data_IF_800304699971
#
_entry.id   IF_800304699971
#
_cell.length_a   1.000
_cell.length_b   1.000
_cell.length_c   1.000
_cell.angle_alpha   90.00
_cell.angle_beta   90.00
_cell.angle_gamma   90.00
#
_symmetry.space_group_name_H-M   'P 1'
#
loop_
_entity.id
_entity.type
_entity.pdbx_description
1 polymer ?
#
# COMPACT_ATOMS: atom_id res chain seq x y z
N UNK A 1 9.11 9.64 -0.80
CA UNK A 1 7.89 8.95 0.17
C UNK A 1 8.15 7.29 0.52
N UNK A 2 8.34 6.69 -0.38
CA UNK A 2 9.07 5.27 -0.09
C UNK A 2 10.28 5.29 0.68
N UNK A 3 11.51 5.74 0.01
CA UNK A 3 12.79 5.86 0.75
C UNK A 3 12.43 6.53 2.20
N UNK A 4 11.33 7.58 2.79
CA UNK A 4 11.33 8.05 3.61
C UNK A 4 10.59 7.05 4.85
N UNK A 5 9.71 6.55 3.99
CA UNK A 5 9.24 4.50 5.02
C UNK A 5 10.07 3.37 5.00
N UNK A 6 10.65 3.63 4.57
CA UNK A 6 11.91 2.07 4.16
C UNK A 6 12.47 1.90 5.68
N UNK A 7 11.95 0.51 6.03
CA UNK A 7 12.75 -0.35 6.82
C UNK A 7 12.82 -1.73 6.80
N UNK A 8 13.55 -2.42 7.82
CA UNK A 8 13.74 -3.97 6.68
C UNK A 8 12.81 -4.94 7.13
N UNK A 9 11.89 -4.65 7.72
CA UNK A 9 10.69 -5.41 8.11
C UNK A 9 9.69 -4.68 7.27
N UNK A 10 9.85 -3.82 5.86
CA UNK A 10 8.62 -3.32 5.24
C UNK A 10 8.83 -4.36 4.12
N UNK A 11 7.86 -4.27 3.18
CA UNK A 11 7.67 -4.88 1.75
C UNK A 11 6.44 -3.55 1.54
N UNK A 12 7.17 -2.72 0.29
CA UNK A 12 6.35 -1.94 -0.35
C UNK A 12 5.91 -3.18 -1.87
N UNK A 13 4.56 -3.04 -1.82
CA UNK A 13 4.17 -3.63 -3.79
C UNK A 13 3.08 -2.43 -3.78
N UNK A 14 4.28 -2.14 -5.18
CA UNK A 14 3.18 -1.51 -6.32
C UNK A 14 2.14 -2.18 -6.93
N UNK A 15 1.34 -1.27 -7.33
CA UNK A 15 -0.17 -1.97 -8.16
C UNK A 15 0.49 -1.32 -9.21
N UNK A 16 -0.06 -1.79 -10.46
CA UNK A 16 -0.07 -1.71 -12.01
C UNK A 16 -0.96 -1.78 -12.53
N UNK A 17 -2.20 -0.69 -13.05
CA UNK A 17 -3.14 -1.41 -14.13
C UNK A 17 -2.16 -0.63 -15.73
N UNK A 18 -2.87 -1.05 -16.79
CA UNK A 18 -2.55 -0.86 -17.78
C UNK A 18 -2.22 0.86 -18.27
N UNK A 19 -2.48 1.41 -17.79
CA UNK A 19 -2.46 3.03 -17.17
C UNK A 19 -1.10 3.41 -16.63
N UNK A 20 -0.45 2.69 -15.95
CA UNK A 20 0.22 3.20 -15.03
C UNK A 20 1.56 3.19 -15.23
N UNK A 21 1.84 2.29 -16.24
CA UNK A 21 3.09 1.20 -17.09
C UNK A 21 4.36 2.46 -16.82
N UNK A 22 3.97 4.39 -17.40
CA UNK A 22 5.18 5.11 -17.44
C UNK A 22 5.59 5.38 -16.17
N UNK A 23 4.41 5.84 -15.20
CA UNK A 23 4.28 6.24 -14.19
C UNK A 23 5.39 5.01 -13.12
N UNK A 24 5.02 3.94 -13.30
CA UNK A 24 5.61 2.64 -12.49
C UNK A 24 7.23 3.00 -12.73
N UNK A 25 7.33 2.61 -14.11
CA UNK A 25 8.86 2.68 -14.64
C UNK A 25 9.79 4.06 -13.99
N UNK A 26 9.11 5.08 -14.69
CA UNK A 26 10.01 6.17 -13.95
C UNK A 26 10.55 6.10 -12.45
N UNK A 27 9.06 5.48 -11.24
CA UNK A 27 9.42 5.15 -10.10
C UNK A 27 10.47 4.30 -9.82
N UNK A 28 10.32 3.20 -10.28
CA UNK A 28 11.47 2.27 -10.35
C UNK A 28 12.84 2.73 -10.52
N UNK A 29 13.00 3.81 -11.50
CA UNK A 29 14.48 4.32 -11.82
C UNK A 29 14.78 5.12 -11.02
N UNK A 30 14.01 5.78 -10.80
CA UNK A 30 14.42 7.00 -9.14
C UNK A 30 14.46 5.89 -7.74
N UNK A 31 14.05 4.66 -7.87
CA UNK A 31 14.55 3.56 -6.63
C UNK A 31 15.66 3.38 -6.53
N UNK A 32 16.11 3.18 -8.01
CA UNK A 32 17.60 2.16 -8.31
C UNK A 32 18.25 3.45 -8.52
N UNK A 33 18.34 4.78 -8.81
CA UNK A 33 19.32 5.48 -8.95
C UNK A 33 19.96 6.22 -8.06
N UNK A 34 18.92 6.48 -7.23
CA UNK A 34 19.03 7.87 -5.93
C UNK A 34 20.01 7.29 -4.92
N UNK A 35 20.28 5.95 -4.27
CA UNK A 35 21.14 6.26 -3.14
C UNK A 35 21.76 4.16 -3.24
N UNK A 36 23.09 4.16 -2.77
CA UNK A 36 23.16 2.99 -2.06
C UNK A 36 23.05 2.80 -0.76
N UNK A 37 22.69 3.60 0.13
CA UNK A 37 22.10 3.45 1.29
C UNK A 37 20.87 2.92 1.27
N UNK A 38 19.87 2.78 0.65
CA UNK A 38 18.27 1.87 0.80
C UNK A 38 18.81 0.58 -0.11
N UNK A 39 19.95 0.02 -0.04
CA UNK A 39 20.06 -1.37 -0.11
C UNK A 39 19.67 -2.47 -0.05
N UNK A 40 18.38 -2.20 1.02
CA UNK A 40 17.71 -3.43 1.70
C UNK A 40 15.97 -3.21 1.11
N UNK A 41 15.72 -2.12 0.38
CA UNK A 41 14.25 -1.59 0.09
C UNK A 41 13.69 -2.81 -0.79
N UNK A 42 12.67 -3.36 -0.12
CA UNK A 42 11.71 -4.28 -0.40
C UNK A 42 10.87 -4.51 -1.01
N UNK A 43 10.92 -4.04 -2.67
CA UNK A 43 9.38 -3.82 -3.28
C UNK A 43 9.59 -5.06 -4.30
N UNK A 44 8.21 -4.76 -4.77
CA UNK A 44 7.73 -6.62 -5.96
C UNK A 44 6.87 -5.24 -6.00
N UNK A 45 6.14 -5.70 -7.41
CA UNK A 45 5.61 -5.05 -8.57
C UNK A 45 4.30 -6.03 -8.78
N UNK A 46 2.47 -5.71 -8.72
CA UNK A 46 1.75 -6.62 -8.96
C UNK A 46 1.16 -5.91 -10.02
N UNK A 47 1.14 -6.83 -11.45
CA UNK A 47 0.61 -5.71 -12.65
C UNK A 47 -0.41 -6.69 -13.08
N UNK A 48 -1.32 -5.76 -13.20
CA UNK A 48 -2.96 -6.43 -14.46
C UNK A 48 -3.89 -7.05 -13.71
N UNK A 49 -3.47 -7.32 -12.55
CA UNK A 49 -4.23 -8.57 -11.90
C UNK A 49 -5.71 -8.10 -11.87
N UNK A 50 -6.82 -9.22 -12.00
CA UNK A 50 -7.75 -9.20 -12.00
C UNK A 50 -8.51 -8.79 -10.31
N UNK A 51 -9.56 -7.62 -10.61
CA UNK A 51 -9.87 -7.37 -9.13
C UNK A 51 -9.93 -7.95 -8.35
N UNK A 52 -11.05 -9.81 -8.33
CA UNK A 52 -11.07 -10.08 -6.95
C UNK A 52 -9.84 -10.51 -6.49
N UNK A 53 -8.39 -10.73 -7.10
CA UNK A 53 -7.33 -10.87 -6.78
C UNK A 53 -6.33 -9.51 -6.05
N UNK A 54 -6.86 -8.57 -6.63
CA UNK A 54 -6.16 -7.44 -6.53
C UNK A 54 -7.34 -7.38 -4.93
N UNK A 55 -8.29 -7.23 -4.40
CA UNK A 55 -9.09 -6.87 -3.36
C UNK A 55 -8.58 -7.60 -2.38
N UNK A 56 -8.34 -8.77 -2.64
CA UNK A 56 -7.90 -10.14 -0.86
C UNK A 56 -6.26 -9.88 -1.22
N UNK A 57 -5.70 -9.08 -1.92
CA UNK A 57 -4.29 -8.96 -1.92
C UNK A 57 -3.93 -7.66 -0.72
N UNK A 58 -5.38 -6.77 -1.37
CA UNK A 58 -5.31 -5.23 -0.33
C UNK A 58 -5.89 -5.66 1.23
N UNK A 59 -6.83 -6.47 0.74
CA UNK A 59 -7.12 -6.74 2.92
C UNK A 59 -6.14 -7.10 3.41
N UNK A 60 -5.38 -7.63 2.53
CA UNK A 60 -4.04 -8.00 3.45
C UNK A 60 -2.73 -7.35 3.85
N UNK A 61 -2.79 -6.26 3.14
CA UNK A 61 -2.19 -5.37 3.33
C UNK A 61 -2.10 -4.27 5.23
N UNK A 62 -0.81 -3.90 4.98
CA UNK A 62 -0.82 -3.13 6.63
C UNK A 62 -1.22 -1.56 6.42
N UNK A 63 -0.71 -0.78 5.18
CA UNK A 63 -1.50 0.28 4.67
C UNK A 63 -1.26 0.19 3.37
N UNK A 64 -2.79 1.14 2.79
CA UNK A 64 -2.41 1.64 1.10
C UNK A 64 -2.09 2.71 0.79
N UNK A 65 -1.58 3.43 0.02
CA UNK A 65 -1.31 4.81 0.04
C UNK A 65 -1.69 5.06 -1.46
N UNK A 66 -2.62 5.55 -1.59
CA UNK A 66 -3.49 5.66 -2.97
C UNK A 66 -3.74 7.35 -3.42
N UNK A 67 -3.80 7.47 -4.46
CA UNK A 67 -4.54 9.01 -4.94
C UNK A 67 -5.99 8.27 -5.41
N UNK A 68 -6.52 9.72 -5.71
CA UNK A 68 -8.06 10.03 -6.01
C UNK A 68 -8.27 8.67 -7.18
N UNK A 69 -8.48 7.19 -6.90
CA UNK A 69 -8.62 6.49 -8.07
C UNK A 69 -9.73 5.28 -7.22
N UNK A 70 -10.18 4.58 -8.46
CA UNK A 70 -10.77 2.94 -7.80
C UNK A 70 -10.34 2.27 -7.00
N UNK A 71 -8.54 1.88 -7.24
CA UNK A 71 -7.86 1.17 -6.34
C UNK A 71 -7.86 1.93 -5.11
N UNK A 72 -7.83 2.96 -4.77
CA UNK A 72 -8.20 3.52 -3.67
C UNK A 72 -9.22 3.17 -2.67
N UNK A 73 -10.58 3.60 -3.51
CA UNK A 73 -11.62 2.69 -2.82
C UNK A 73 -12.06 1.52 -2.93
N UNK A 74 -11.85 0.55 -3.80
CA UNK A 74 -11.32 -0.71 -3.58
C UNK A 74 -10.17 -1.17 -2.30
N UNK A 75 -9.09 -0.50 -1.94
CA UNK A 75 -8.71 -1.01 -0.71
C UNK A 75 -9.31 -0.50 0.36
N UNK A 76 -10.11 0.49 0.60
CA UNK A 76 -11.02 0.69 1.65
C UNK A 76 -11.89 0.12 1.97
N UNK A 77 -12.99 -0.55 0.86
CA UNK A 77 -13.90 -1.45 0.86
C UNK A 77 -13.70 -2.92 1.59
N UNK A 78 -12.53 -3.17 1.20
CA UNK A 78 -12.04 -4.31 1.59
C UNK A 78 -11.28 -4.43 3.05
N UNK A 79 -11.75 -3.07 3.89
CA UNK A 79 -11.05 -2.78 5.25
C UNK A 79 -9.55 -2.38 5.28
N UNK A 80 -8.77 -2.24 4.58
CA UNK A 80 -7.69 -2.24 4.69
C UNK A 80 -7.53 -0.53 5.49
N UNK A 81 -6.38 -0.71 6.00
CA UNK A 81 -6.29 1.27 6.35
C UNK A 81 -6.01 1.48 4.91
N UNK A 82 -6.36 3.10 4.76
CA UNK A 82 -5.78 4.09 3.66
C UNK A 82 -5.71 4.94 4.22
N UNK A 83 -4.35 5.79 3.24
CA UNK A 83 -3.81 7.04 3.19
C UNK A 83 -4.35 7.46 1.86
N UNK A 84 -5.25 8.16 1.73
CA UNK A 84 -5.68 8.76 0.50
C UNK A 84 -5.51 10.05 0.09
N UNK A 85 -4.52 10.29 -1.42
CA UNK A 85 -4.16 11.68 -1.62
C UNK A 85 -5.64 12.34 -2.04
N UNK A 86 -5.50 13.03 -2.13
CA UNK A 86 -6.72 14.08 -2.88
C UNK A 86 -6.25 15.36 -3.37
N UNK A 87 -5.36 15.54 -4.55
CA UNK A 87 -5.36 17.06 -5.01
C UNK A 87 -6.32 18.19 -5.58
N UNK A 88 -6.89 17.10 -6.97
CA UNK A 88 -7.40 18.39 -7.50
C UNK A 88 -8.96 18.07 -7.08
N UNK A 89 -9.24 16.88 -6.95
CA UNK A 89 -11.09 16.80 -6.45
C UNK A 89 -11.59 16.43 -5.11
N UNK A 90 -12.56 16.93 -5.23
CA UNK A 90 -13.18 17.02 -3.75
C UNK A 90 -13.49 15.59 -3.17
N UNK A 91 -12.99 15.59 -1.69
CA UNK A 91 -12.66 14.26 -0.90
C UNK A 91 -14.32 14.11 -0.48
N UNK A 92 -15.34 15.41 -0.30
CA UNK A 92 -17.14 15.24 0.47
C UNK A 92 -17.68 14.36 -0.67
N UNK A 93 -17.40 14.77 -1.99
CA UNK A 93 -18.07 13.99 -2.74
C UNK A 93 -16.82 12.72 -3.40
N UNK A 94 -15.99 12.37 -3.78
CA UNK A 94 -15.64 11.09 -3.83
C UNK A 94 -15.16 10.65 -2.92
N UNK A 95 -14.95 10.58 -1.51
CA UNK A 95 -14.00 9.81 -0.39
C UNK A 95 -14.21 8.89 -0.40
N UNK A 96 -13.19 7.64 -0.36
CA UNK A 96 -13.59 6.23 -0.09
C UNK A 96 -14.06 6.35 1.22
N UNK A 97 -14.57 5.15 1.42
CA UNK A 97 -15.68 5.17 2.94
C UNK A 97 -14.67 3.76 3.20
N UNK A 98 -14.53 4.28 4.65
CA UNK A 98 -14.09 2.96 5.99
C UNK A 98 -12.96 3.83 6.83
N UNK A 99 -12.04 2.53 7.01
CA UNK A 99 -10.67 3.56 7.75
C UNK A 99 -9.74 4.08 6.60
N UNK A 100 -10.18 5.38 6.79
CA UNK A 100 -9.16 6.15 5.34
C UNK A 100 -9.17 7.54 6.11
N UNK A 101 -7.96 7.71 5.78
CA UNK A 101 -7.43 8.86 6.12
C UNK A 101 -7.26 9.89 4.73
N UNK A 102 -7.67 11.07 4.90
CA UNK A 102 -7.27 11.88 3.11
C UNK A 102 -6.84 13.25 3.50
N UNK A 103 -5.48 13.15 2.82
CA UNK A 103 -4.83 14.36 2.82
C UNK A 103 -5.27 14.84 1.17
N UNK A 104 -5.66 16.15 1.80
CA UNK A 104 -6.65 17.37 0.58
C UNK A 104 -5.17 18.80 -0.06
N UNK A 105 -5.28 18.79 -1.02
CA UNK A 105 -4.08 19.98 -1.24
C UNK A 105 -2.73 19.41 -1.72
N UNK A 106 -1.93 20.27 -1.79
CA UNK A 106 -0.69 19.54 -2.15
C UNK A 106 0.46 19.37 -0.71
N UNK A 107 0.24 17.91 0.21
CA UNK A 107 0.50 17.56 1.25
C UNK A 107 1.68 17.32 1.01
N UNK A 108 2.92 17.66 2.09
CA UNK A 108 4.75 17.33 1.98
C UNK A 108 4.92 15.86 2.02
N UNK A 109 6.02 15.54 1.64
CA UNK A 109 5.91 13.97 1.91
C UNK A 109 6.32 13.83 3.20
N UNK A 110 6.53 15.34 3.72
CA UNK A 110 6.72 14.44 5.47
C UNK A 110 5.33 14.47 6.30
N UNK A 111 4.16 15.25 5.75
CA UNK A 111 3.26 15.31 6.22
C UNK A 111 2.39 13.71 5.72
N UNK A 112 3.03 13.27 4.74
CA UNK A 112 2.28 11.58 4.06
C UNK A 112 3.28 10.74 5.18
N UNK A 113 4.48 11.33 5.28
CA UNK A 113 5.23 9.73 6.20
C UNK A 113 4.64 9.72 7.89
N UNK A 114 4.12 11.32 8.06
CA UNK A 114 3.91 11.14 9.84
C UNK A 114 2.56 10.59 9.83
N UNK A 115 1.08 11.02 8.72
CA UNK A 115 0.60 10.37 8.67
C UNK A 115 0.43 8.48 8.85
N UNK A 116 1.60 8.45 7.44
CA UNK A 116 1.38 6.91 7.25
C UNK A 116 2.34 6.36 8.31
N UNK A 117 2.95 6.36 9.50
CA UNK A 117 3.89 5.90 11.07
C UNK A 117 2.60 5.67 11.78
N UNK A 118 1.84 6.93 12.17
CA UNK A 118 0.45 6.81 12.77
C UNK A 118 -0.49 5.61 12.66
N UNK A 119 -0.71 5.35 11.22
CA UNK A 119 -1.98 4.38 10.81
C UNK A 119 -1.26 3.37 10.99
N UNK A 120 0.16 2.82 10.72
CA UNK A 120 0.85 1.57 10.66
C UNK A 120 0.91 1.42 12.07
N UNK A 121 0.99 2.22 12.87
CA UNK A 121 1.11 1.88 14.42
C UNK A 121 0.03 1.40 14.84
N UNK A 122 -0.88 2.43 15.06
CA UNK A 122 -2.55 2.10 15.00
C UNK A 122 -2.76 0.64 14.87
N UNK A 123 -2.45 0.42 13.52
CA UNK A 123 -3.00 -0.85 12.84
C UNK A 123 -2.02 -2.20 13.18
N UNK A 124 -0.42 -2.03 13.62
CA UNK A 124 0.09 -2.76 14.78
C UNK A 124 -0.88 -3.38 15.38
N UNK A 125 -1.44 -2.29 16.25
CA UNK A 125 -2.08 -2.70 18.13
C UNK A 125 -3.37 -3.51 17.45
N UNK A 126 -4.07 -3.59 16.51
CA UNK A 126 -5.24 -3.98 16.47
C UNK A 126 -5.41 -5.25 15.52
N UNK A 127 -4.24 -5.71 14.82
CA UNK A 127 -4.23 -6.77 14.21
C UNK A 127 -3.73 -8.13 15.63
N UNK A 128 -4.56 -8.74 15.78
CA UNK A 128 -4.19 -9.97 15.81
C UNK A 128 -2.96 -10.95 15.22
N UNK A 129 -1.93 -11.32 15.74
CA UNK A 129 -0.84 -11.57 14.85
C UNK A 129 -1.60 -13.36 14.60
N UNK A 130 -1.40 -13.46 12.90
CA UNK A 130 -1.99 -14.54 12.74
C UNK A 130 -0.76 -15.62 12.62
N UNK A 131 -1.38 -16.71 13.77
CA UNK A 131 -0.46 -17.75 14.26
C UNK A 131 -0.12 -18.14 13.05
N UNK A 132 1.49 -18.22 12.84
CA UNK A 132 1.86 -19.15 11.76
C UNK A 132 1.13 -20.92 12.02
N UNK A 133 -0.09 -21.36 11.70
CA UNK A 133 -0.09 -22.56 11.25
C UNK A 133 0.89 -22.58 10.26
N UNK A 134 1.57 -23.30 11.29
CA UNK A 134 2.62 -24.36 10.43
C UNK A 134 1.89 -25.43 9.20
N UNK A 135 2.70 -24.79 7.94
CA UNK A 135 2.39 -25.83 6.53
C UNK A 135 2.72 -27.35 6.87
N UNK A 136 3.08 -27.99 8.18
CA UNK A 136 3.59 -29.14 8.49
C UNK A 136 2.56 -29.81 9.46
N UNK A 137 1.94 -30.53 8.19
CA UNK A 137 0.83 -32.20 8.30
C UNK A 137 0.05 -31.88 7.23
N UNK A 138 0.22 -32.50 6.29
CA UNK A 138 -0.43 -34.09 6.21
C UNK A 138 -0.16 -34.86 4.96
N UNK A 139 0.92 -35.52 4.66
CA UNK A 139 0.90 -36.70 3.78
C UNK A 139 -0.48 -36.59 3.73
N UNK A 140 -0.24 -37.11 2.45
CA UNK A 140 -1.84 -37.97 1.59
C UNK A 140 -1.39 -39.54 1.76
N UNK A 141 -1.63 -40.92 2.65
CA UNK A 141 -1.40 -41.56 2.19
C UNK A 141 -2.43 -42.33 1.31
N UNK A 142 -1.30 -43.37 0.42
CA UNK A 142 -1.98 -43.69 -0.99
C UNK A 142 -3.33 -44.18 -1.62
#
# INVERSE_FOLDING_TARGET
>A
LIHALDRPDRLFLLIEGPADRDSVEQLLELCVHRDRAYTQLRLARLRNAPLPHLAAVLARCHLFIGNDSGVTHLAASVGAPVVALFIATDPARWGPRGRVHILQGDPSVEEVRALCERVLEATALTRRPQSRTDLTRSSCPR
#
